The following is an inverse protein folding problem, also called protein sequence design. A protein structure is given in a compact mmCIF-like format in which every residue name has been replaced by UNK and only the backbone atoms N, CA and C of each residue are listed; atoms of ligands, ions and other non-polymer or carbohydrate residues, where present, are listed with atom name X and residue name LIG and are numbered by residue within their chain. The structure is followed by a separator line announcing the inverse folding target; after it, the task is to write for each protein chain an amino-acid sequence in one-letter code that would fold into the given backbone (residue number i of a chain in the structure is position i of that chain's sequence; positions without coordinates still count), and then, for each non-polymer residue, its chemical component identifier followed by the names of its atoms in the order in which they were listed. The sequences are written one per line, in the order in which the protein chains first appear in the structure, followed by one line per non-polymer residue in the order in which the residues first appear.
data_IF_987477510844
#
_entry.id   IF_987477510844
#
_cell.length_a   1.000
_cell.length_b   1.000
_cell.length_c   1.000
_cell.angle_alpha   90.00
_cell.angle_beta   90.00
_cell.angle_gamma   90.00
#
_symmetry.space_group_name_H-M   'P 1'
#
loop_
_entity.id
_entity.type
_entity.pdbx_description
1 polymer ?
#
# COMPACT_ATOMS: atom_id res chain seq x y z
N UNK A 1 17.11 -7.03 -13.64
CA UNK A 1 15.99 -6.58 -14.19
C UNK A 1 15.44 -4.90 -13.54
N UNK A 2 15.45 -4.04 -14.57
CA UNK A 2 15.64 -2.71 -14.34
C UNK A 2 14.18 -2.29 -13.79
N UNK A 3 13.81 -1.73 -12.78
CA UNK A 3 12.41 -1.16 -12.55
C UNK A 3 12.67 0.58 -13.01
N UNK A 4 11.39 1.07 -13.89
CA UNK A 4 11.30 2.07 -14.44
C UNK A 4 10.44 3.17 -13.58
N UNK A 5 9.63 2.75 -12.87
CA UNK A 5 8.37 3.41 -12.42
C UNK A 5 7.45 2.69 -12.16
N UNK A 6 5.96 3.69 -11.27
CA UNK A 6 4.91 3.56 -10.74
C UNK A 6 3.73 3.65 -12.39
N UNK A 7 2.96 3.15 -12.59
CA UNK A 7 1.97 3.27 -13.60
C UNK A 7 0.33 3.56 -13.18
N UNK A 8 0.32 3.25 -12.08
CA UNK A 8 -0.88 3.04 -11.23
C UNK A 8 -0.78 2.67 -9.77
N UNK A 9 -1.54 3.12 -9.13
CA UNK A 9 -1.66 3.10 -7.47
C UNK A 9 -3.24 3.31 -7.38
N UNK A 10 -3.79 2.11 -5.95
CA UNK A 10 -5.35 2.46 -5.73
C UNK A 10 -5.21 1.84 -4.73
N UNK A 11 -6.06 2.30 -3.58
CA UNK A 11 -6.21 1.91 -2.12
C UNK A 11 -7.38 1.59 -1.69
N UNK A 12 -7.73 0.80 -1.30
CA UNK A 12 -9.68 -0.17 -1.23
C UNK A 12 -9.75 -0.16 0.53
N UNK A 13 -10.96 0.20 1.50
CA UNK A 13 -10.81 -0.07 2.42
C UNK A 13 -11.20 -1.36 2.69
N UNK A 14 -10.14 -2.40 3.57
CA UNK A 14 -10.56 -3.75 4.18
C UNK A 14 -12.37 -3.66 4.94
N UNK A 15 -12.92 -4.20 4.24
CA UNK A 15 -14.10 -4.57 4.81
C UNK A 15 -14.46 -5.79 5.48
N UNK A 16 -14.33 -6.60 5.00
CA UNK A 16 -14.05 -8.15 5.64
C UNK A 16 -12.86 -9.04 5.21
N UNK A 17 -12.39 -9.12 6.25
CA UNK A 17 -10.61 -9.79 6.51
C UNK A 17 -11.00 -11.32 5.79
N UNK A 18 -10.18 -11.62 4.74
CA UNK A 18 -10.43 -13.28 4.85
C UNK A 18 -9.39 -13.82 6.51
N UNK A 19 -10.43 -14.96 6.35
CA UNK A 19 -10.24 -15.86 7.58
C UNK A 19 -9.85 -17.20 7.39
N UNK A 20 -9.66 -18.41 7.67
CA UNK A 20 -8.98 -19.58 7.69
C UNK A 20 -10.30 -20.41 7.33
N UNK A 21 -11.68 -19.67 7.33
CA UNK A 21 -12.57 -20.37 6.65
C UNK A 21 -13.33 -19.57 5.56
N UNK A 22 -12.48 -18.44 5.34
CA UNK A 22 -12.69 -17.54 4.13
C UNK A 22 -11.99 -17.06 3.17
N UNK A 23 -11.96 -17.99 2.09
CA UNK A 23 -10.76 -17.75 1.52
C UNK A 23 -10.54 -16.34 0.73
N UNK A 24 -11.10 -15.09 0.65
CA UNK A 24 -10.65 -13.99 0.07
C UNK A 24 -11.57 -12.68 1.04
N UNK A 25 -10.35 -11.76 1.20
CA UNK A 25 -11.12 -10.73 1.41
C UNK A 25 -11.63 -9.39 1.00
N UNK A 26 -12.52 -8.28 1.07
CA UNK A 26 -13.80 -7.71 0.55
C UNK A 26 -13.47 -6.57 0.96
N UNK A 27 -13.09 -5.60 -0.26
CA UNK A 27 -12.35 -4.35 -0.15
C UNK A 27 -13.80 -3.44 -0.48
N UNK A 28 -14.11 -2.14 -0.28
CA UNK A 28 -14.97 -1.27 -0.43
C UNK A 28 -14.45 -0.14 -0.79
N UNK A 29 -14.62 1.23 -0.95
CA UNK A 29 -14.43 2.61 -0.85
C UNK A 29 -13.70 2.65 -1.96
N UNK A 30 -12.90 1.81 -3.18
CA UNK A 30 -11.65 1.95 -3.63
C UNK A 30 -11.77 3.04 -4.63
N UNK A 31 -10.29 3.76 -4.38
CA UNK A 31 -9.84 5.07 -4.52
C UNK A 31 -8.76 4.86 -5.55
N UNK A 32 -8.34 5.64 -6.41
CA UNK A 32 -6.86 6.30 -7.19
C UNK A 32 -6.27 7.35 -6.01
N UNK A 33 -5.25 6.57 -5.43
CA UNK A 33 -4.58 7.92 -4.54
C UNK A 33 -3.59 8.72 -5.04
N UNK A 34 -3.38 9.17 -6.01
CA UNK A 34 -2.74 10.16 -6.96
C UNK A 34 -1.31 9.25 -7.62
N UNK A 35 -0.95 10.35 -8.51
CA UNK A 35 0.44 10.14 -8.36
C UNK A 35 1.47 9.63 -7.22
N UNK A 36 1.98 8.50 -6.98
CA UNK A 36 3.03 8.22 -6.15
C UNK A 36 4.61 8.47 -6.81
N UNK A 37 5.56 9.41 -5.78
CA UNK A 37 6.79 9.42 -6.39
C UNK A 37 7.95 8.28 -6.20
N UNK A 38 7.20 7.81 -4.66
CA UNK A 38 8.03 6.48 -4.33
C UNK A 38 7.11 5.52 -3.29
N UNK A 39 7.03 4.26 -3.37
CA UNK A 39 6.26 2.87 -2.96
C UNK A 39 6.92 2.53 -2.09
N UNK A 40 7.87 1.93 -0.70
CA UNK A 40 8.53 1.25 -0.19
C UNK A 40 7.86 0.05 0.81
N UNK A 41 7.19 -1.12 0.51
CA UNK A 41 7.00 -1.85 1.32
C UNK A 41 7.73 -2.79 2.05
N UNK A 42 8.45 -3.31 3.18
CA UNK A 42 9.12 -4.02 3.75
C UNK A 42 8.43 -4.83 4.91
N UNK A 43 8.58 -6.65 4.41
CA UNK A 43 7.81 -7.58 5.39
C UNK A 43 8.82 -7.67 6.46
N UNK A 44 8.43 -7.34 7.45
CA UNK A 44 9.69 -8.39 8.46
C UNK A 44 9.52 -10.12 8.87
N UNK A 45 10.78 -10.16 9.46
CA UNK A 45 10.61 -11.84 9.66
C UNK A 45 11.29 -11.73 11.05
N UNK A 46 10.59 -12.85 11.68
CA UNK A 46 10.85 -13.67 12.84
C UNK A 46 12.01 -14.57 12.65
N UNK A 47 12.77 -14.44 13.11
CA UNK A 47 14.22 -16.42 12.61
C UNK A 47 13.99 -16.48 14.15
N UNK A 48 13.58 -17.78 14.56
CA UNK A 48 13.89 -18.52 15.66
C UNK A 48 14.38 -19.90 15.20
N UNK A 49 15.98 -19.64 16.27
CA UNK A 49 16.43 -21.06 16.23
C UNK A 49 16.47 -21.94 17.48
N UNK A 50 16.28 -22.96 17.06
CA UNK A 50 15.88 -24.30 17.98
C UNK A 50 17.76 -24.69 18.20
N UNK A 51 18.13 -24.73 19.71
CA UNK A 51 19.74 -25.63 19.87
C UNK A 51 19.66 -26.54 20.62
N UNK A 52 20.88 -27.76 19.91
CA UNK A 52 20.27 -28.60 20.97
C UNK A 52 22.31 -29.31 20.25
N UNK A 53 22.74 -29.47 21.44
CA UNK A 53 24.03 -29.91 21.52
C UNK A 53 24.82 -29.20 21.19
N UNK A 54 24.94 -27.68 20.98
CA UNK A 54 26.02 -26.25 20.77
C UNK A 54 25.26 -26.12 19.18
N UNK A 55 24.45 -27.11 18.62
CA UNK A 55 24.27 -26.65 17.41
C UNK A 55 22.98 -26.38 16.87
N UNK A 56 22.83 -25.62 15.96
CA UNK A 56 21.44 -25.15 15.49
C UNK A 56 20.56 -26.26 14.81
N UNK A 57 19.99 -26.97 15.45
CA UNK A 57 18.64 -28.11 15.11
C UNK A 57 17.69 -27.81 14.17
N UNK A 58 16.85 -26.14 14.22
CA UNK A 58 15.68 -25.95 13.79
C UNK A 58 15.81 -24.37 13.04
N UNK A 59 15.67 -24.05 12.53
CA UNK A 59 15.16 -22.54 12.18
C UNK A 59 13.99 -22.32 11.87
N UNK A 60 12.68 -21.45 12.31
CA UNK A 60 11.34 -21.16 12.17
C UNK A 60 11.93 -19.75 11.10
N UNK A 61 11.39 -19.28 10.02
CA UNK A 61 11.23 -17.85 9.59
C UNK A 61 10.00 -17.60 9.57
N UNK A 62 9.21 -17.03 10.07
CA UNK A 62 7.91 -16.47 9.78
C UNK A 62 8.00 -14.83 9.58
N UNK A 63 7.01 -14.44 8.96
CA UNK A 63 6.63 -12.89 8.71
C UNK A 63 5.75 -12.85 9.59
N UNK A 64 6.70 -11.40 10.36
CA UNK A 64 5.43 -10.99 11.56
C UNK A 64 4.90 -9.34 11.58
N UNK A 65 4.76 -9.18 9.90
CA UNK A 65 4.26 -7.76 9.44
C UNK A 65 5.29 -7.17 8.92
N UNK A 66 5.15 -6.02 8.82
CA UNK A 66 6.30 -5.08 8.31
C UNK A 66 5.91 -3.27 8.01
N UNK A 67 6.62 -2.82 7.30
CA UNK A 67 6.46 -1.32 7.39
C UNK A 67 6.05 -0.52 5.61
N UNK A 68 4.96 -0.30 5.51
CA UNK A 68 4.87 0.84 4.32
C UNK A 68 5.45 2.29 4.38
N UNK A 69 5.86 2.37 3.27
CA UNK A 69 6.20 4.47 3.16
C UNK A 69 5.92 4.04 1.99
N UNK A 70 4.53 5.86 1.88
CA UNK A 70 4.28 5.63 0.39
C UNK A 70 4.36 7.35 0.33
N UNK A 71 5.13 7.76 -0.46
CA UNK A 71 5.44 9.12 -0.61
C UNK A 71 4.36 9.64 -2.17
N UNK A 72 3.53 10.79 -1.90
CA UNK A 72 2.85 11.10 -2.73
C UNK A 72 2.89 12.68 -3.50
N UNK A 73 3.33 12.85 -4.51
CA UNK A 73 3.22 14.16 -5.13
C UNK A 73 2.66 15.04 -4.61
N UNK A 74 1.05 14.93 -4.55
CA UNK A 74 0.28 15.94 -4.02
C UNK A 74 -0.83 14.79 -3.04
N UNK A 75 -1.06 14.91 -2.06
CA UNK A 75 -2.06 13.66 -1.55
C UNK A 75 -3.45 15.08 -1.30
N UNK A 76 -4.60 14.86 -2.62
CA UNK A 76 -5.58 15.97 -1.68
C UNK A 76 -5.49 15.59 -0.45
N UNK A 77 -6.45 16.46 0.34
CA UNK A 77 -6.61 16.33 1.63
C UNK A 77 -8.08 15.83 1.77
N UNK A 78 -8.74 15.12 0.87
CA UNK A 78 -9.89 14.12 0.65
C UNK A 78 -9.11 12.98 1.05
N UNK A 79 -7.86 12.34 -0.17
CA UNK A 79 -7.49 11.49 -0.03
C UNK A 79 -6.88 10.77 1.22
N UNK A 80 -6.01 11.74 1.95
CA UNK A 80 -5.45 11.93 3.18
C UNK A 80 -6.20 11.63 4.25
N UNK A 81 -7.13 12.13 4.51
CA UNK A 81 -8.57 12.27 5.64
C UNK A 81 -8.91 10.85 5.63
N UNK A 82 -9.49 10.36 4.49
CA UNK A 82 -9.97 8.80 3.85
C UNK A 82 -8.89 7.98 4.48
N UNK A 83 -7.74 8.15 3.82
CA UNK A 83 -6.51 6.90 4.49
C UNK A 83 -6.54 6.74 6.37
N UNK A 84 -6.30 8.13 6.46
CA UNK A 84 -6.39 8.28 8.07
C UNK A 84 -7.83 8.60 9.33
N UNK A 85 -8.84 8.07 8.35
CA UNK A 85 -10.09 7.90 8.68
C UNK A 85 -10.57 9.29 9.84
N UNK A 86 -10.04 10.68 8.85
CA UNK A 86 -10.32 12.05 9.38
C UNK A 86 -11.61 12.85 8.95
N UNK A 87 -12.36 13.23 9.59
CA UNK A 87 -13.37 14.31 8.92
C UNK A 87 -13.36 14.62 7.67
N UNK A 88 -13.37 14.99 6.09
CA UNK A 88 -13.33 16.07 5.15
C UNK A 88 -14.40 16.31 5.43
N UNK A 89 -14.41 17.76 5.57
CA UNK A 89 -15.69 18.83 5.20
C UNK A 89 -15.86 19.01 3.71
N UNK A 90 -17.29 19.66 3.92
CA UNK A 90 -18.01 20.41 2.80
C UNK A 90 -17.39 20.64 1.21
N UNK A 91 -15.60 22.02 1.90
CA UNK A 91 -14.88 22.62 1.44
C UNK A 91 -13.96 21.44 1.07
N UNK A 92 -13.49 20.75 1.18
CA UNK A 92 -12.38 19.50 0.97
C UNK A 92 -11.62 19.98 2.17
N UNK A 93 -11.67 20.58 2.86
CA UNK A 93 -10.80 20.93 4.85
C UNK A 93 -11.13 19.58 5.07
N UNK A 94 -10.09 19.23 6.16
CA UNK A 94 -9.53 18.59 6.98
C UNK A 94 -9.72 18.73 8.76
N UNK A 95 -10.57 17.86 9.04
CA UNK A 95 -10.94 18.05 10.67
C UNK A 95 -10.27 16.77 11.27
N UNK A 96 -8.43 16.86 12.10
CA UNK A 96 -7.92 15.77 12.87
C UNK A 96 -8.44 15.90 14.04
N UNK A 97 -8.65 14.54 14.68
CA UNK A 97 -9.44 14.29 15.73
C UNK A 97 -8.87 13.34 16.50
N UNK A 98 -7.96 13.60 17.83
CA UNK A 98 -7.20 12.40 18.59
C UNK A 98 -8.17 10.57 18.35
N UNK A 99 -9.66 11.07 18.37
CA UNK A 99 -9.88 9.53 18.66
C UNK A 99 -10.83 9.04 17.22
N UNK A 100 -9.69 9.67 16.12
CA UNK A 100 -10.18 9.19 14.92
C UNK A 100 -9.03 7.74 14.91
N UNK A 101 -9.48 6.65 13.98
CA UNK A 101 -9.03 5.19 13.60
C UNK A 101 -8.62 5.48 12.44
N UNK A 102 -7.70 5.42 11.87
CA UNK A 102 -6.68 5.22 10.76
C UNK A 102 -7.93 3.47 10.16
N UNK A 103 -8.24 3.74 9.00
CA UNK A 103 -8.58 2.33 8.74
C UNK A 103 -7.66 1.40 8.14
N UNK A 104 -8.06 -0.08 8.14
CA UNK A 104 -7.82 -1.34 7.41
C UNK A 104 -7.46 -0.79 6.12
N UNK A 105 -6.42 -0.94 5.22
CA UNK A 105 -6.70 -0.41 3.24
C UNK A 105 -5.89 -1.71 2.85
N UNK A 106 -6.30 -2.35 1.56
CA UNK A 106 -5.61 -2.98 1.01
C UNK A 106 -4.93 -2.01 -0.33
N UNK A 107 -3.90 -2.16 -0.56
CA UNK A 107 -2.97 -1.00 -1.63
C UNK A 107 -2.44 -1.60 -2.86
N UNK A 108 -2.88 -1.43 -3.66
CA UNK A 108 -2.50 -2.61 -4.82
C UNK A 108 -1.49 -0.94 -6.27
N UNK A 109 -0.59 -1.35 -6.84
CA UNK A 109 0.14 -0.84 -7.44
C UNK A 109 0.41 -1.67 -8.89
N UNK A 110 1.01 -0.76 -9.92
CA UNK A 110 1.81 -1.65 -10.89
C UNK A 110 3.12 -1.13 -11.09
N UNK A 111 4.41 -1.51 -11.11
CA UNK A 111 5.30 -1.03 -11.59
C UNK A 111 5.62 -1.38 -12.84
N UNK A 112 6.30 -0.66 -13.89
CA UNK A 112 7.35 -1.27 -15.11
C UNK A 112 8.58 -1.60 -15.07
N UNK A 113 8.87 -2.94 -15.43
CA UNK A 113 10.29 -3.15 -15.30
C UNK A 113 10.65 -3.94 -16.96
N UNK A 114 11.52 -4.11 -17.16
CA UNK A 114 12.32 -4.68 -18.52
C UNK A 114 12.95 -6.13 -18.34
N UNK A 115 12.99 -6.77 -18.71
CA UNK A 115 13.71 -8.45 -19.22
C UNK A 115 13.46 -8.53 -20.51
N UNK A 116 14.79 -9.01 -21.13
CA UNK A 116 15.67 -9.02 -22.79
C UNK A 116 14.32 -8.37 -23.56
N UNK A 117 14.59 -6.56 -23.24
CA UNK A 117 14.26 -5.80 -23.95
C UNK A 117 12.63 -5.98 -24.02
N UNK A 118 11.81 -6.44 -23.58
CA UNK A 118 10.26 -6.71 -23.05
C UNK A 118 10.05 -5.93 -22.16
N UNK A 119 8.94 -5.00 -22.15
CA UNK A 119 8.60 -5.05 -20.94
C UNK A 119 7.34 -5.61 -20.47
N UNK A 120 7.49 -5.66 -19.12
CA UNK A 120 6.65 -6.79 -18.01
C UNK A 120 5.84 -5.53 -17.08
N UNK A 121 4.64 -5.44 -16.62
CA UNK A 121 4.19 -5.03 -15.83
C UNK A 121 3.67 -5.83 -14.48
N UNK A 122 4.53 -5.94 -13.24
CA UNK A 122 4.33 -5.86 -11.78
C UNK A 122 3.50 -5.27 -11.23
N UNK A 123 2.08 -6.00 -10.76
CA UNK A 123 0.99 -6.32 -10.08
C UNK A 123 1.58 -6.32 -8.71
N UNK A 124 1.12 -5.73 -7.73
CA UNK A 124 1.62 -6.14 -6.08
C UNK A 124 0.63 -5.46 -5.73
N UNK A 125 -0.36 -6.47 -5.10
CA UNK A 125 -1.21 -5.59 -3.71
C UNK A 125 -0.50 -6.28 -2.31
N UNK A 126 -1.16 -5.19 -1.52
CA UNK A 126 -0.77 -5.14 -0.28
C UNK A 126 -2.06 -5.57 0.68
N UNK A 127 -2.22 -6.96 1.20
CA UNK A 127 -3.64 -6.84 1.63
C UNK A 127 -4.32 -6.07 2.87
N UNK A 128 -3.34 -5.87 3.66
CA UNK A 128 -3.96 -5.47 4.82
C UNK A 128 -2.75 -3.97 5.38
N UNK A 129 -2.67 -2.79 5.17
CA UNK A 129 -2.13 -1.83 5.75
C UNK A 129 -2.69 -0.67 6.49
N UNK A 130 -2.18 -0.28 7.48
CA UNK A 130 -2.78 0.88 8.56
C UNK A 130 -2.22 2.00 8.31
N UNK A 131 -2.11 2.93 7.93
CA UNK A 131 -1.44 4.64 7.69
C UNK A 131 -1.61 4.76 9.45
N UNK A 132 -0.84 6.01 9.58
CA UNK A 132 -0.18 6.90 10.73
C UNK A 132 -0.11 8.21 10.05
N UNK A 133 -0.51 9.23 10.86
CA UNK A 133 -0.35 10.30 10.93
C UNK A 133 1.06 11.06 9.90
N UNK A 134 1.18 11.36 8.90
CA UNK A 134 2.51 12.40 8.51
C UNK A 134 2.83 12.93 9.08
N UNK A 135 4.43 13.24 9.52
CA UNK A 135 4.95 14.62 9.73
C UNK A 135 4.57 15.62 8.80
N UNK A 136 4.48 16.91 9.56
CA UNK A 136 3.95 18.02 8.74
C UNK A 136 5.57 19.06 8.52
N UNK A 137 6.31 18.76 7.35
CA UNK A 137 7.61 19.47 7.38
C UNK A 137 6.96 20.53 6.47
N UNK A 138 7.46 21.94 6.79
CA UNK A 138 7.31 23.04 5.97
C UNK A 138 8.49 23.90 6.42
N UNK A 139 9.41 23.88 4.73
CA UNK A 139 10.25 24.66 4.29
C UNK A 139 10.13 26.31 3.69
N UNK A 140 10.65 27.06 4.20
CA UNK A 140 10.50 28.56 3.39
C UNK A 140 10.84 28.30 1.97
N UNK A 141 10.49 28.53 1.06
CA UNK A 141 11.44 29.02 -0.15
C UNK A 141 12.43 29.26 -0.34
N UNK A 142 13.90 28.66 -0.91
CA UNK A 142 14.94 29.31 -0.97
C UNK A 142 15.22 29.44 -2.73
N UNK A 143 16.20 30.03 -3.05
CA UNK A 143 16.43 30.39 -4.70
C UNK A 143 16.62 28.75 -5.28
N UNK A 144 16.15 27.90 -4.49
CA UNK A 144 16.64 26.55 -5.58
C UNK A 144 14.96 26.27 -4.97
N UNK A 145 14.04 25.94 -5.83
CA UNK A 145 12.96 25.26 -5.46
C UNK A 145 13.34 23.69 -5.79
N UNK A 146 12.96 23.14 -4.47
CA UNK A 146 13.10 21.94 -4.33
C UNK A 146 11.36 21.71 -4.05
N UNK A 147 10.89 20.41 -4.42
CA UNK A 147 9.56 19.70 -4.52
C UNK A 147 9.75 18.78 -2.98
N UNK A 148 9.04 19.45 -2.64
CA UNK A 148 8.60 18.03 -1.11
C UNK A 148 7.50 17.16 -1.45
N UNK A 149 7.75 16.27 -0.83
CA UNK A 149 6.49 15.35 -1.35
C UNK A 149 6.14 14.87 0.12
N UNK A 150 4.63 14.58 0.25
CA UNK A 150 4.17 14.11 1.61
C UNK A 150 4.59 12.45 2.07
N UNK A 151 5.12 12.05 2.63
CA UNK A 151 5.43 10.85 2.84
C UNK A 151 4.31 10.18 4.00
N UNK A 152 3.80 9.16 3.83
CA UNK A 152 2.90 8.22 4.55
C UNK A 152 3.22 6.94 4.97
N UNK A 153 3.64 7.03 6.66
CA UNK A 153 4.34 6.09 6.65
C UNK A 153 2.83 4.95 7.43
N UNK A 154 2.71 3.41 7.55
CA UNK A 154 2.47 2.73 7.69
C UNK A 154 2.84 1.11 8.35
N UNK A 155 1.97 0.83 8.90
CA UNK A 155 2.23 -0.75 9.45
C UNK A 155 1.33 -1.48 8.52
N UNK A 156 2.48 -2.63 7.70
CA UNK A 156 1.73 -4.17 7.33
C UNK A 156 1.35 -5.27 8.10
N UNK A 157 -0.39 -5.65 7.75
CA UNK A 157 -0.59 -6.66 8.71
C UNK A 157 -1.02 -8.22 8.28
N UNK A 158 -0.74 -9.57 8.74
CA UNK A 158 -1.31 -10.50 8.03
C UNK A 158 -2.55 -10.49 8.12
N UNK A 159 -3.14 -10.86 7.05
CA UNK A 159 -4.64 -10.97 7.30
C UNK A 159 -4.62 -12.29 8.32
N UNK A 160 -5.79 -13.23 8.56
CA UNK A 160 -6.42 -13.64 9.52
C UNK A 160 -6.10 -15.28 8.92
N UNK A 161 -5.89 -15.53 7.67
CA UNK A 161 -5.39 -16.70 7.12
C UNK A 161 -4.27 -17.05 6.78
N UNK A 162 -3.43 -16.03 7.19
CA UNK A 162 -1.94 -15.59 7.16
C UNK A 162 -1.34 -14.73 5.27
N UNK A 163 -2.03 -14.37 4.37
CA UNK A 163 -1.82 -13.32 3.91
C UNK A 163 -1.50 -12.10 3.87
N UNK A 164 -0.63 -11.89 3.13
CA UNK A 164 -0.19 -10.37 3.24
C UNK A 164 0.05 -9.85 1.99
N UNK A 165 0.36 -10.49 1.10
CA UNK A 165 0.73 -9.81 -0.29
C UNK A 165 0.25 -10.85 -1.45
N UNK A 166 -0.78 -9.94 -2.54
CA UNK A 166 -1.01 -10.78 -3.93
C UNK A 166 0.12 -9.80 -4.91
N UNK A 167 0.85 -11.08 -5.85
CA UNK A 167 1.78 -10.55 -6.71
C UNK A 167 1.52 -11.18 -7.92
N UNK A 168 1.43 -10.72 -9.36
CA UNK A 168 1.87 -11.44 -10.82
C UNK A 168 2.53 -10.20 -11.68
N UNK A 169 3.00 -11.10 -12.97
CA UNK A 169 3.47 -10.46 -13.74
C UNK A 169 2.45 -10.59 -15.25
N UNK A 170 2.80 -9.37 -15.97
CA UNK A 170 1.53 -9.18 -17.48
C UNK A 170 2.74 -8.87 -18.49
N UNK A 171 1.76 -8.56 -19.04
CA UNK A 171 2.47 -8.30 -20.56
C UNK A 171 2.06 -7.07 -20.97
N UNK A 172 0.97 -6.61 -20.22
CA UNK A 172 0.10 -5.37 -20.78
C UNK A 172 -0.13 -4.66 -19.64
N UNK A 173 -0.30 -3.24 -18.92
CA UNK A 173 -0.43 -2.49 -18.31
C UNK A 173 -2.12 -2.56 -17.73
N UNK A 174 -3.22 -2.55 -19.07
CA UNK A 174 -4.28 -2.91 -18.61
C UNK A 174 -4.73 -4.39 -17.63
N UNK A 175 -3.84 -5.58 -18.26
CA UNK A 175 -3.96 -7.01 -17.70
C UNK A 175 -3.62 -6.59 -16.46
N UNK A 176 -2.43 -6.35 -15.98
CA UNK A 176 -1.74 -5.63 -14.58
C UNK A 176 -2.79 -4.63 -13.46
N UNK A 177 -3.45 -3.70 -14.34
CA UNK A 177 -4.31 -3.16 -13.84
C UNK A 177 -5.83 -3.99 -13.42
N UNK A 178 -6.21 -4.35 -14.07
CA UNK A 178 -7.35 -5.19 -14.29
C UNK A 178 -7.08 -6.25 -13.23
N UNK A 179 -6.13 -7.17 -12.62
CA UNK A 179 -5.71 -7.97 -11.74
C UNK A 179 -5.77 -7.17 -10.66
N UNK A 180 -5.06 -5.68 -10.49
CA UNK A 180 -5.04 -5.18 -8.95
C UNK A 180 -6.60 -4.95 -8.73
N UNK A 181 -6.93 -4.02 -10.11
CA UNK A 181 -8.73 -4.03 -9.27
C UNK A 181 -9.50 -5.20 -8.99
N UNK A 182 -9.24 -6.39 -9.62
CA UNK A 182 -10.05 -7.08 -9.28
C UNK A 182 -9.96 -7.53 -7.80
N UNK A 183 -8.80 -7.37 -7.17
CA UNK A 183 -8.29 -8.02 -6.06
C UNK A 183 -8.94 -7.07 -4.93
N UNK A 184 -8.83 -5.36 -5.06
CA UNK A 184 -9.64 -4.42 -4.15
C UNK A 184 -10.82 -4.07 -4.62
N UNK A 185 -11.43 -4.88 -5.60
CA UNK A 185 -12.90 -4.55 -5.78
C UNK A 185 -13.16 -3.44 -7.08
N UNK A 186 -12.08 -2.93 -7.36
CA UNK A 186 -12.49 -1.32 -8.21
C UNK A 186 -13.10 -1.69 -8.99
N UNK A 187 -14.39 -0.85 -9.08
CA UNK A 187 -15.25 -0.90 -10.01
C UNK A 187 -14.90 0.47 -11.11
N UNK A 188 -15.43 0.53 -12.38
CA UNK A 188 -15.22 1.12 -12.99
C UNK A 188 -15.83 2.50 -12.81
N UNK A 189 -16.85 3.30 -12.04
CA UNK A 189 -17.24 4.39 -10.88
C UNK A 189 -15.87 4.82 -10.88
N UNK A 190 -14.88 4.05 -9.76
CA UNK A 190 -14.29 4.83 -8.98
C UNK A 190 -13.22 5.53 -9.50
N UNK A 191 -12.59 5.18 -10.85
CA UNK A 191 -11.68 6.19 -11.42
C UNK A 191 -12.13 7.27 -11.75
N UNK A 192 -12.68 8.41 -10.78
CA UNK A 192 -13.09 9.70 -11.41
C UNK A 192 -11.85 10.75 -11.46
N UNK A 193 -12.08 11.17 -12.37
CA UNK A 193 -11.55 12.24 -13.07
C UNK A 193 -10.37 13.50 -12.33
#
# INVERSE_FOLDING_TARGET
MAKIGFEYIVAAKLDTEASVSKATAKYTEARVIGPAANANFNINTSDVKDYGDDNVVETDVSPTGGTASLELNEPTMKNEGWLLGHTVTEDDGMVRNANDIPPYVGIGFVGKSVRAHEAVFKAKVYLKVQFKEPNDENATKQDTVTFTHTTMEGNLYTLQNGDMKAENEFKTLAEAKAYVNKILGVTDSSTGK
#
